data_IF_600029343634
#
_entry.id   IF_600029343634
#
_cell.length_a   1.000
_cell.length_b   1.000
_cell.length_c   1.000
_cell.angle_alpha   90.00
_cell.angle_beta   90.00
_cell.angle_gamma   90.00
#
_symmetry.space_group_name_H-M   'P 1'
#
loop_
_entity.id
_entity.type
_entity.pdbx_description
1 polymer ?
#
# COMPACT_ATOMS: atom_id res chain seq x y z
N UNK A 1 12.96 22.96 15.29
CA UNK A 1 12.97 21.85 14.57
C UNK A 1 13.79 21.41 13.95
N UNK A 2 14.89 20.29 14.29
CA UNK A 2 16.11 20.17 13.83
C UNK A 2 15.95 19.83 12.50
N UNK A 3 16.74 19.74 11.97
CA UNK A 3 17.27 19.23 10.13
C UNK A 3 16.64 17.25 10.58
N UNK A 4 17.56 16.68 11.31
CA UNK A 4 17.01 15.44 11.46
C UNK A 4 15.73 15.17 11.77
N UNK A 5 14.50 15.51 12.06
CA UNK A 5 12.99 15.45 12.20
C UNK A 5 12.85 15.72 10.88
N UNK A 6 12.66 17.03 9.76
CA UNK A 6 12.61 17.22 8.73
C UNK A 6 12.50 15.94 7.75
N UNK A 7 14.01 15.73 7.64
CA UNK A 7 14.61 14.34 7.14
C UNK A 7 13.87 12.91 7.60
N UNK A 8 12.83 12.72 8.83
CA UNK A 8 12.55 11.37 8.87
C UNK A 8 11.52 11.61 8.31
N UNK A 9 10.65 12.98 8.38
CA UNK A 9 8.94 12.86 8.00
C UNK A 9 8.98 13.27 6.73
N UNK A 10 10.12 13.46 5.83
CA UNK A 10 10.51 13.41 4.42
C UNK A 10 10.08 11.72 4.08
N UNK A 11 11.16 11.15 4.49
CA UNK A 11 11.17 10.07 4.47
C UNK A 11 10.22 8.96 4.07
N UNK A 12 9.31 9.16 5.52
CA UNK A 12 8.14 8.73 5.71
C UNK A 12 6.53 8.81 4.60
N UNK A 13 6.60 10.49 4.13
CA UNK A 13 5.62 10.88 3.64
C UNK A 13 6.41 10.04 2.36
N UNK A 14 7.17 10.17 1.46
CA UNK A 14 8.02 9.39 0.29
C UNK A 14 7.28 8.28 0.65
N UNK A 15 7.31 7.23 1.48
CA UNK A 15 7.48 5.51 1.30
C UNK A 15 5.75 5.22 1.55
N UNK A 16 5.10 6.45 1.88
CA UNK A 16 3.86 6.33 1.80
C UNK A 16 3.71 6.87 0.38
N UNK A 17 3.43 7.59 -0.21
CA UNK A 17 3.45 8.44 -1.50
C UNK A 17 3.77 7.27 -2.59
N UNK A 18 4.90 6.60 -2.70
CA UNK A 18 5.28 5.97 -3.30
C UNK A 18 4.52 4.40 -3.13
N UNK A 19 4.57 3.88 -1.90
CA UNK A 19 2.95 2.92 -1.88
C UNK A 19 1.99 3.27 -2.44
N UNK A 20 1.41 4.16 -1.99
CA UNK A 20 0.25 4.71 -2.98
C UNK A 20 -0.08 4.26 -4.60
N UNK A 21 0.88 5.52 -5.21
CA UNK A 21 1.32 5.18 -6.70
C UNK A 21 1.31 3.98 -6.56
N UNK A 22 2.27 2.82 -6.52
CA UNK A 22 2.36 1.49 -6.50
C UNK A 22 1.17 0.55 -6.58
N UNK A 23 0.22 1.26 -5.42
CA UNK A 23 -1.33 0.60 -5.75
C UNK A 23 -1.80 1.14 -6.75
N UNK A 24 -1.85 2.05 -7.04
CA UNK A 24 -2.45 2.77 -8.07
C UNK A 24 -1.69 2.40 -9.83
N UNK A 25 -0.27 2.28 -9.71
CA UNK A 25 -0.27 1.52 -11.13
C UNK A 25 -0.42 0.01 -10.99
N UNK A 26 -0.59 -0.54 -10.35
CA UNK A 26 -1.25 -2.01 -10.31
C UNK A 26 -2.66 -2.22 -10.73
N UNK A 27 -2.99 -0.99 -10.83
CA UNK A 27 -4.74 -0.88 -12.06
C UNK A 27 -4.37 -0.66 -13.02
N UNK A 28 -3.10 0.36 -13.59
CA UNK A 28 -2.78 0.84 -14.61
C UNK A 28 -2.17 -0.62 -15.67
N UNK A 29 -1.54 -1.73 -14.85
CA UNK A 29 -1.04 -2.47 -15.32
C UNK A 29 -1.99 -3.24 -15.63
N UNK A 30 -3.09 -3.97 -14.73
CA UNK A 30 -4.30 -4.42 -15.13
C UNK A 30 -5.09 -4.25 -16.81
N UNK A 31 -5.29 -2.84 -16.69
CA UNK A 31 -6.16 -1.50 -17.85
C UNK A 31 -4.97 -1.76 -19.37
N UNK A 32 -3.41 -1.91 -19.08
CA UNK A 32 -3.25 -1.69 -20.31
C UNK A 32 -2.55 -3.19 -20.69
N UNK A 33 -3.03 -3.98 -19.95
CA UNK A 33 -2.93 -6.03 -19.94
C UNK A 33 -4.17 -6.10 -21.14
N UNK A 34 -5.28 -5.25 -20.58
CA UNK A 34 -6.85 -5.74 -21.44
C UNK A 34 -6.85 -4.52 -22.18
N UNK A 35 -6.15 -3.58 -22.84
CA UNK A 35 -6.05 -3.22 -23.73
C UNK A 35 -5.29 -3.93 -24.84
N UNK A 36 -4.14 -4.02 -24.27
CA UNK A 36 -3.26 -4.82 -25.23
C UNK A 36 -3.64 -6.46 -25.54
N UNK A 37 -4.44 -7.15 -24.86
CA UNK A 37 -5.46 -8.36 -25.31
C UNK A 37 -6.31 -7.84 -26.32
N UNK A 38 -7.36 -6.79 -26.17
CA UNK A 38 -8.45 -6.58 -26.93
C UNK A 38 -7.46 -5.62 -28.33
N UNK A 39 -6.57 -5.24 -28.29
CA UNK A 39 -5.92 -4.86 -29.72
C UNK A 39 -5.28 -6.24 -30.33
N UNK A 40 -4.92 -7.02 -29.76
CA UNK A 40 -4.73 -8.62 -30.04
C UNK A 40 -6.17 -9.43 -30.79
N UNK A 41 -7.00 -9.35 -30.35
CA UNK A 41 -8.58 -9.68 -30.44
C UNK A 41 -9.22 -8.60 -31.76
N UNK A 42 -9.17 -7.77 -31.79
CA UNK A 42 -9.72 -6.96 -32.64
C UNK A 42 -8.62 -6.72 -33.94
N UNK A 43 -7.12 -7.11 -34.03
CA UNK A 43 -6.76 -7.32 -35.29
C UNK A 43 -6.83 -7.07 -36.68
N UNK A 44 -7.91 -7.99 -36.48
CA UNK A 44 -8.94 -8.45 -38.14
C UNK A 44 -9.89 -7.13 -38.57
N UNK A 45 -10.47 -6.32 -37.64
CA UNK A 45 -11.93 -5.70 -37.43
C UNK A 45 -11.76 -4.35 -37.63
N UNK A 46 -10.30 -3.72 -37.28
CA UNK A 46 -9.90 -2.26 -37.38
C UNK A 46 -10.74 -1.69 -38.83
N UNK A 47 -11.21 -0.20 -38.92
CA UNK A 47 -11.07 0.72 -39.18
C UNK A 47 -10.68 1.09 -40.56
N UNK A 48 -10.70 1.16 -41.45
CA UNK A 48 -9.88 1.28 -42.84
C UNK A 48 -8.89 2.78 -42.81
N UNK A 49 -7.67 2.38 -42.58
CA UNK A 49 -6.94 3.55 -42.93
C UNK A 49 -5.66 3.52 -41.35
N UNK A 50 -5.75 2.79 -40.53
CA UNK A 50 -5.43 2.56 -39.76
C UNK A 50 -4.64 1.67 -39.46
N UNK A 51 -3.21 1.21 -39.52
CA UNK A 51 -2.09 0.19 -39.40
C UNK A 51 -2.19 -0.67 -38.39
N UNK A 52 -2.72 -1.76 -38.42
CA UNK A 52 -3.09 -2.62 -37.04
C UNK A 52 -2.09 -3.10 -36.50
N UNK A 53 -0.80 -3.04 -36.64
CA UNK A 53 0.57 -3.53 -36.68
C UNK A 53 0.80 -2.86 -35.73
N UNK A 54 0.74 -1.54 -35.91
CA UNK A 54 0.90 -0.24 -34.99
C UNK A 54 0.26 -0.05 -34.03
N UNK A 55 -0.88 -0.04 -33.79
CA UNK A 55 -1.60 -0.24 -33.03
C UNK A 55 -1.45 -1.18 -31.74
N UNK A 56 -1.19 -2.67 -32.06
CA UNK A 56 -1.11 -3.63 -30.84
C UNK A 56 0.89 -3.24 -30.81
N UNK A 57 1.95 -2.39 -31.40
CA UNK A 57 2.83 -2.66 -30.65
C UNK A 57 2.73 -1.62 -29.43
N UNK A 58 2.17 -0.46 -29.75
CA UNK A 58 1.64 1.06 -29.05
C UNK A 58 1.01 0.00 -27.76
N UNK A 59 0.13 -0.61 -27.99
CA UNK A 59 -0.35 -1.34 -26.74
C UNK A 59 0.42 -2.17 -25.96
N UNK A 60 1.03 -2.49 -26.26
CA UNK A 60 2.43 -3.44 -26.00
C UNK A 60 3.35 -3.01 -25.46
N UNK A 61 3.99 -1.81 -26.18
CA UNK A 61 4.60 -0.50 -25.50
C UNK A 61 3.88 0.34 -24.72
N UNK A 62 3.11 0.45 -24.43
CA UNK A 62 2.45 1.09 -23.08
C UNK A 62 2.52 0.21 -21.72
N UNK A 63 1.89 -1.06 -22.07
CA UNK A 63 1.96 -2.50 -20.66
C UNK A 63 3.41 -2.26 -20.49
N UNK A 64 4.19 -3.13 -21.27
CA UNK A 64 5.74 -2.28 -21.15
C UNK A 64 6.28 -1.75 -20.19
N UNK A 65 6.15 -0.59 -20.94
CA UNK A 65 6.53 1.03 -19.94
C UNK A 65 6.06 0.81 -18.42
N UNK A 66 4.65 0.50 -18.48
CA UNK A 66 3.93 0.39 -17.22
C UNK A 66 4.38 -0.34 -16.24
N UNK A 67 4.48 -1.77 -16.62
CA UNK A 67 5.01 -2.75 -16.22
C UNK A 67 6.27 -2.73 -15.58
N UNK A 68 7.49 -1.90 -16.16
CA UNK A 68 8.87 -1.73 -15.76
C UNK A 68 8.92 -0.43 -15.06
N UNK A 69 7.96 0.59 -14.94
CA UNK A 69 8.05 1.31 -13.98
C UNK A 69 7.71 1.09 -13.10
N UNK A 70 6.20 0.26 -13.01
CA UNK A 70 5.80 -0.41 -11.19
C UNK A 70 6.99 -1.20 -10.89
N UNK A 71 7.93 -2.00 -11.45
CA UNK A 71 8.85 -2.82 -10.97
C UNK A 71 10.13 -1.82 -10.08
N UNK A 72 10.73 -0.91 -11.33
CA UNK A 72 11.53 0.13 -10.48
C UNK A 72 11.04 1.01 -9.51
N UNK A 73 9.90 1.60 -9.31
CA UNK A 73 9.03 1.92 -8.10
C UNK A 73 8.98 1.07 -6.95
N UNK A 74 8.68 -0.41 -7.25
CA UNK A 74 9.52 -1.70 -5.67
C UNK A 74 10.25 -1.58 -5.27
N UNK A 75 11.38 -1.53 -6.20
CA UNK A 75 12.56 -1.24 -5.70
C UNK A 75 13.10 0.32 -5.14
N UNK A 76 12.75 1.24 -6.02
CA UNK A 76 13.28 2.27 -5.08
C UNK A 76 12.37 2.53 -3.34
N UNK A 77 10.90 1.91 -3.37
CA UNK A 77 10.26 1.38 -2.22
C UNK A 77 10.68 1.24 -1.43
N UNK A 78 11.36 0.12 -1.86
CA UNK A 78 12.31 -1.15 -0.86
C UNK A 78 13.62 -0.22 -0.44
N UNK A 79 14.19 0.25 -1.46
CA UNK A 79 15.56 1.00 -0.96
C UNK A 79 14.98 2.38 0.12
N UNK A 80 13.77 3.49 -0.17
CA UNK A 80 13.72 4.35 1.45
C UNK A 80 13.05 3.72 2.34
N UNK A 81 12.31 2.47 2.68
CA UNK A 81 11.92 1.83 3.66
C UNK A 81 13.36 1.64 4.40
N UNK A 82 14.10 0.56 3.76
CA UNK A 82 15.57 0.54 4.29
C UNK A 82 16.38 1.75 4.93
N UNK A 83 16.80 2.33 4.26
CA UNK A 83 16.81 3.69 4.56
C UNK A 83 16.32 4.29 5.73
N UNK A 84 15.04 5.05 5.79
CA UNK A 84 14.25 5.00 6.93
C UNK A 84 14.18 4.16 8.16
N UNK A 85 14.84 2.91 7.77
CA UNK A 85 14.38 1.90 8.95
C UNK A 85 16.28 2.30 10.15
N UNK A 86 17.17 2.35 8.82
CA UNK A 86 18.50 2.77 9.19
C UNK A 86 18.69 4.04 10.08
N UNK A 87 18.00 5.28 9.84
CA UNK A 87 17.98 6.13 10.30
C UNK A 87 17.20 6.06 11.55
N UNK A 88 16.18 5.68 11.37
CA UNK A 88 15.30 5.43 12.73
C UNK A 88 15.91 4.71 13.64
N UNK A 89 16.59 3.37 14.04
CA UNK A 89 17.39 2.62 14.28
C UNK A 89 18.48 3.88 15.28
N UNK A 90 19.48 4.44 14.11
CA UNK A 90 20.35 5.67 14.48
C UNK A 90 20.34 6.26 15.70
N UNK A 91 18.63 6.97 15.23
CA UNK A 91 18.03 7.80 16.33
C UNK A 91 18.10 7.35 17.34
N UNK A 92 16.97 6.19 17.76
CA UNK A 92 17.20 5.70 18.99
C UNK A 92 17.85 5.37 19.68
N UNK A 93 19.09 4.47 19.63
CA UNK A 93 20.34 4.12 20.03
C UNK A 93 20.74 5.48 20.36
N UNK A 94 21.31 6.36 20.01
CA UNK A 94 21.53 7.72 20.73
C UNK A 94 20.58 8.35 21.58
N UNK A 95 19.13 8.11 21.55
CA UNK A 95 18.83 8.42 22.35
C UNK A 95 18.92 7.46 24.12
N UNK A 96 18.69 5.95 23.90
CA UNK A 96 18.51 5.37 24.77
C UNK A 96 20.23 5.69 25.11
N UNK A 97 21.08 5.85 24.73
CA UNK A 97 22.67 5.95 24.94
C UNK A 97 23.16 7.29 25.92
N UNK A 98 22.20 8.26 25.21
CA UNK A 98 21.87 9.71 25.99
C UNK A 98 21.56 9.77 27.46
N UNK A 99 20.08 8.92 27.55
CA UNK A 99 19.43 9.02 28.40
C UNK A 99 20.52 7.57 29.71
N UNK A 100 21.12 6.54 29.17
CA UNK A 100 22.16 5.57 30.26
C UNK A 100 23.27 6.49 30.85
N UNK A 101 23.76 7.12 29.87
CA UNK A 101 24.71 8.16 29.88
C UNK A 101 24.35 9.45 31.04
N UNK A 102 23.10 9.74 30.75
CA UNK A 102 22.76 10.85 31.68
C UNK A 102 22.86 10.45 33.10
N UNK A 103 23.14 9.45 34.17
CA UNK A 103 23.32 9.19 35.05
C UNK A 103 24.62 8.40 35.65
N UNK A 104 25.69 9.08 35.76
CA UNK A 104 26.87 8.86 36.53
C UNK A 104 27.08 7.68 37.59
N UNK A 105 26.26 7.15 37.99
CA UNK A 105 26.27 6.23 38.93
C UNK A 105 25.95 5.12 38.08
N UNK A 106 24.91 5.18 37.06
CA UNK A 106 24.61 4.08 36.01
C UNK A 106 25.82 3.90 35.03
N UNK A 107 26.22 4.50 34.18
CA UNK A 107 27.94 4.63 33.67
C UNK A 107 28.27 3.78 34.70
N UNK A 108 28.76 3.91 35.57
CA UNK A 108 29.55 3.58 36.76
C UNK A 108 29.60 2.02 36.81
N UNK A 109 28.44 1.95 37.24
CA UNK A 109 27.31 0.49 37.83
C UNK A 109 27.95 -0.33 36.09
N UNK A 110 27.41 0.13 35.22
CA UNK A 110 27.78 -0.54 34.04
C UNK A 110 29.13 -1.19 33.07
N UNK A 111 29.90 -0.19 33.95
CA UNK A 111 31.30 -0.16 33.68
C UNK A 111 32.28 -0.93 35.00
N UNK A 112 31.74 -1.71 36.17
CA UNK A 112 32.52 -1.95 36.77
C UNK A 112 32.17 -3.33 37.02
N UNK A 113 32.78 -4.59 36.88
CA UNK A 113 32.84 -5.76 37.46
C UNK A 113 32.84 -6.07 38.65
N UNK A 114 31.52 -6.28 39.18
CA UNK A 114 30.65 -6.88 40.82
C UNK A 114 30.75 -8.11 40.42
N UNK A 115 31.53 -8.61 39.61
CA UNK A 115 31.60 -9.96 40.42
C UNK A 115 32.29 -10.41 41.75
N UNK A 116 31.01 -10.72 42.63
CA UNK A 116 31.64 -11.40 44.14
C UNK A 116 33.14 -11.94 44.18
N UNK A 117 33.84 -11.73 45.22
CA UNK A 117 34.78 -12.70 45.29
C UNK A 117 34.77 -14.36 45.31
N UNK A 118 35.31 -14.97 44.43
CA UNK A 118 35.10 -16.46 44.01
C UNK A 118 34.17 -16.50 42.85
N UNK A 119 32.91 -15.62 42.66
CA UNK A 119 31.78 -16.38 42.06
C UNK A 119 32.60 -15.89 39.98
N UNK A 120 31.67 -16.40 39.02
CA UNK A 120 32.01 -16.25 37.61
C UNK A 120 32.03 -14.76 37.36
N UNK A 121 33.05 -14.60 36.71
CA UNK A 121 33.40 -12.75 36.72
C UNK A 121 32.06 -12.09 35.32
N UNK A 122 31.06 -11.38 36.43
CA UNK A 122 30.03 -11.07 35.67
C UNK A 122 30.64 -10.05 33.99
N UNK A 123 31.37 -10.34 33.40
CA UNK A 123 31.97 -9.49 31.99
C UNK A 123 30.82 -8.28 31.84
N UNK A 124 31.02 -7.31 31.57
CA UNK A 124 30.53 -5.98 31.10
C UNK A 124 29.46 -6.23 30.33
N UNK A 125 28.06 -6.01 30.83
CA UNK A 125 26.61 -6.88 29.96
C UNK A 125 26.85 -5.41 28.82
N UNK A 126 26.34 -5.99 27.47
CA UNK A 126 26.69 -5.81 26.46
C UNK A 126 25.33 -5.21 26.14
N UNK A 127 24.68 -4.05 26.75
CA UNK A 127 23.77 -3.36 27.21
C UNK A 127 23.39 -2.95 25.67
N UNK A 128 23.94 -2.25 25.18
CA UNK A 128 24.09 -1.55 23.92
C UNK A 128 23.72 -2.53 22.69
N UNK A 129 24.35 -3.56 22.86
CA UNK A 129 23.86 -4.64 21.73
C UNK A 129 22.54 -5.49 21.98
N UNK A 130 21.84 -5.61 23.41
CA UNK A 130 21.03 -6.00 23.32
C UNK A 130 19.82 -4.93 23.07
N UNK A 131 20.17 -3.67 23.59
CA UNK A 131 19.58 -2.40 22.60
C UNK A 131 19.49 -2.82 21.29
N UNK A 132 20.58 -2.62 20.64
CA UNK A 132 20.55 -2.52 19.26
C UNK A 132 19.68 -3.73 18.62
N UNK A 133 19.61 -4.80 18.88
CA UNK A 133 19.62 -6.17 18.58
C UNK A 133 17.61 -5.79 18.82
N UNK A 134 17.14 -5.08 19.86
CA UNK A 134 15.93 -5.27 20.36
C UNK A 134 15.02 -4.19 19.35
N UNK A 135 15.64 -3.21 19.64
CA UNK A 135 15.35 -1.61 18.94
C UNK A 135 15.04 -2.19 17.65
N UNK A 136 15.79 -3.13 16.54
CA UNK A 136 15.87 -3.13 15.62
C UNK A 136 14.71 -4.03 14.77
N UNK A 137 14.06 -5.28 15.91
CA UNK A 137 13.24 -5.82 15.49
C UNK A 137 11.92 -5.31 15.56
N UNK A 138 12.37 -4.28 16.98
CA UNK A 138 10.33 -3.66 17.05
C UNK A 138 10.17 -2.54 16.29
N UNK A 139 10.94 -1.31 15.80
CA UNK A 139 11.08 -0.88 14.41
C UNK A 139 11.15 -1.18 13.00
N UNK A 140 11.46 -2.46 12.60
CA UNK A 140 11.61 -3.18 11.54
C UNK A 140 10.18 -4.06 11.77
N UNK A 141 9.70 -4.02 12.65
CA UNK A 141 8.10 -5.02 12.64
C UNK A 141 6.75 -3.76 12.58
N UNK A 142 7.11 -2.63 13.32
CA UNK A 142 6.52 -1.54 13.51
C UNK A 142 6.40 -0.64 11.57
N UNK A 143 7.59 -0.55 11.35
CA UNK A 143 7.09 0.09 10.10
C UNK A 143 6.91 -0.81 9.07
N UNK A 144 7.24 -1.98 8.77
CA UNK A 144 6.83 -3.39 8.27
C UNK A 144 5.22 -3.34 8.31
N UNK A 145 4.47 -3.10 9.33
CA UNK A 145 3.27 -3.01 9.92
C UNK A 145 2.60 -2.46 9.02
N UNK A 146 2.81 -1.34 9.34
CA UNK A 146 2.16 0.48 8.64
C UNK A 146 2.17 0.10 7.19
N UNK A 147 3.49 0.19 7.03
CA UNK A 147 3.84 0.20 5.10
C UNK A 147 2.60 -1.03 4.82
N UNK A 148 2.31 -2.36 5.10
CA UNK A 148 1.77 -3.52 4.65
C UNK A 148 0.30 -3.24 5.09
N UNK A 149 -0.20 -2.33 6.13
CA UNK A 149 -1.26 -1.87 6.57
C UNK A 149 -2.15 -1.05 5.39
N UNK A 150 -1.00 0.27 4.74
CA UNK A 150 -1.48 1.52 4.68
C UNK A 150 -1.42 1.02 2.86
N UNK A 151 -0.52 -0.40 2.48
CA UNK A 151 -0.78 -0.73 1.30
C UNK A 151 -1.71 -1.51 0.77
N UNK A 152 -2.56 -2.51 1.97
CA UNK A 152 -3.81 -2.72 1.94
C UNK A 152 -4.53 -2.32 1.70
N UNK A 153 -4.73 -0.83 2.54
CA UNK A 153 -5.59 0.40 2.47
C UNK A 153 -6.08 0.95 0.93
N UNK A 154 -4.94 1.14 0.33
CA UNK A 154 -4.62 2.18 -0.56
C UNK A 154 -5.07 0.59 -1.73
N UNK A 155 -4.93 -0.57 -1.99
CA UNK A 155 -5.15 -1.41 -2.81
C UNK A 155 -6.44 -1.49 -2.79
N UNK A 156 -7.43 -1.45 -1.66
CA UNK A 156 -8.76 -2.20 -1.61
C UNK A 156 -9.09 -0.55 -2.33
N UNK A 157 -8.95 0.53 -1.99
CA UNK A 157 -9.73 1.64 -2.25
C UNK A 157 -9.27 2.01 -4.15
N UNK A 158 -8.12 1.81 -4.65
CA UNK A 158 -8.25 1.73 -5.87
C UNK A 158 -8.66 0.88 -6.86
N UNK A 159 -8.88 -0.50 -6.45
CA UNK A 159 -9.56 -1.62 -6.73
C UNK A 159 -11.12 -1.15 -7.04
N UNK A 160 -11.88 -0.84 -5.69
CA UNK A 160 -13.12 -0.39 -5.91
C UNK A 160 -13.11 0.24 -6.67
N UNK A 161 -12.59 1.50 -6.49
CA UNK A 161 -12.76 2.91 -7.18
C UNK A 161 -13.03 2.13 -8.53
N UNK A 162 -11.77 1.42 -9.18
CA UNK A 162 -12.12 1.33 -10.75
C UNK A 162 -13.19 0.31 -11.08
N UNK A 163 -13.46 -0.57 -10.44
CA UNK A 163 -14.90 -1.42 -10.49
C UNK A 163 -15.78 -0.70 -10.77
N UNK A 164 -16.10 0.31 -9.95
CA UNK A 164 -17.40 0.37 -10.02
C UNK A 164 -17.28 1.96 -11.14
N UNK A 165 -16.54 2.51 -11.46
CA UNK A 165 -15.69 3.39 -12.76
C UNK A 165 -15.91 2.35 -13.98
N UNK A 166 -16.11 0.96 -14.11
CA UNK A 166 -15.83 0.05 -15.27
C UNK A 166 -17.65 -0.62 -15.34
N UNK A 167 -17.91 -0.63 -14.11
CA UNK A 167 -19.43 -0.84 -13.72
C UNK A 167 -20.76 -1.05 -15.07
N UNK A 168 -20.29 -2.04 -15.95
CA UNK A 168 -21.81 -1.80 -16.94
C UNK A 168 -23.13 -2.57 -16.22
N UNK A 169 -24.04 -1.51 -16.66
CA UNK A 169 -25.44 -2.44 -16.32
C UNK A 169 -25.50 -3.96 -17.28
N UNK A 170 -25.81 -4.72 -16.53
CA UNK A 170 -26.19 -5.65 -16.74
C UNK A 170 -27.68 -5.97 -17.15
N UNK A 171 -27.96 -6.62 -18.74
CA UNK A 171 -29.95 -5.98 -18.85
C UNK A 171 -30.18 -7.35 -18.36
N UNK A 172 -29.69 -8.50 -18.08
CA UNK A 172 -30.74 -9.76 -17.43
C UNK A 172 -30.71 -9.28 -15.78
N UNK A 173 -29.69 -8.66 -15.16
CA UNK A 173 -30.05 -8.36 -13.81
C UNK A 173 -31.21 -7.27 -13.58
N UNK A 174 -31.11 -6.02 -14.68
CA UNK A 174 -32.08 -5.44 -14.68
C UNK A 174 -33.43 -6.06 -15.11
N UNK A 175 -33.98 -7.16 -16.06
CA UNK A 175 -35.10 -8.16 -16.28
C UNK A 175 -34.98 -8.85 -15.05
N UNK A 176 -34.43 -9.74 -14.21
CA UNK A 176 -34.65 -10.05 -13.37
C UNK A 176 -35.07 -9.41 -11.94
N UNK A 177 -34.85 -8.29 -11.72
CA UNK A 177 -34.95 -6.98 -10.55
C UNK A 177 -36.04 -6.65 -11.10
N UNK A 178 -36.39 -6.61 -12.23
CA UNK A 178 -37.94 -5.89 -12.63
C UNK A 178 -39.06 -7.17 -12.29
N UNK A 179 -38.79 -8.11 -12.75
CA UNK A 179 -39.69 -9.32 -12.45
C UNK A 179 -39.09 -9.39 -10.55
N UNK A 180 -38.47 -9.44 -10.29
CA UNK A 180 -38.45 -9.63 -8.82
C UNK A 180 -39.28 -8.86 -7.62
N UNK A 181 -39.61 -7.48 -8.50
CA UNK A 181 -40.10 -6.23 -7.50
C UNK A 181 -41.80 -6.66 -8.37
N UNK A 182 -41.65 -6.81 -9.44
CA UNK A 182 -43.64 -7.22 -9.77
C UNK A 182 -43.76 -8.30 -9.07
N UNK A 183 -43.32 -9.26 -8.76
CA UNK A 183 -43.46 -10.64 -7.66
C UNK A 183 -44.14 -10.22 -6.30
N UNK A 184 -42.66 -9.51 -5.56
CA UNK A 184 -43.12 -8.66 -4.40
C UNK A 184 -44.14 -8.14 -4.01
N UNK A 185 -44.36 -6.82 -4.90
CA UNK A 185 -45.31 -5.86 -4.92
C UNK A 185 -46.49 -6.70 -5.24
N UNK A 186 -46.78 -8.06 -5.51
CA UNK A 186 -48.19 -9.06 -5.83
C UNK A 186 -48.28 -9.73 -4.32
N UNK A 187 -47.17 -9.92 -3.39
CA UNK A 187 -47.33 -11.22 -2.74
C UNK A 187 -47.19 -9.55 -1.28
N UNK A 188 -46.76 -8.61 -1.43
CA UNK A 188 -46.64 -7.86 -0.02
C UNK A 188 -47.53 -6.08 -0.05
N UNK A 189 -47.85 -5.56 -1.44
CA UNK A 189 -48.14 -4.52 -1.20
C UNK A 189 -46.89 -3.91 -1.80
N UNK A 190 -47.36 -2.36 -1.73
CA UNK A 190 -46.25 -1.76 -2.18
C UNK A 190 -45.26 -1.54 -0.95
N UNK A 191 -43.69 -1.93 -1.65
CA UNK A 191 -42.50 -2.10 -0.64
C UNK A 191 -41.62 -0.97 -1.32
N UNK A 192 -41.31 0.30 -0.46
CA UNK A 192 -40.58 0.63 -1.18
C UNK A 192 -39.08 0.48 -1.58
N UNK A 193 -38.79 -0.83 -1.39
CA UNK A 193 -37.54 -1.08 -2.15
C UNK A 193 -37.45 -1.30 -3.49
N UNK A 194 -36.46 -0.57 -4.24
CA UNK A 194 -36.50 -1.17 -5.91
C UNK A 194 -35.01 -2.33 -5.80
N UNK A 195 -35.84 -3.19 -6.45
CA UNK A 195 -34.70 -4.01 -7.01
C UNK A 195 -33.98 -3.94 -8.24
N UNK A 196 -34.40 -3.21 -9.43
CA UNK A 196 -34.08 -2.84 -10.49
C UNK A 196 -32.31 -2.28 -10.75
N UNK A 197 -31.57 -2.51 -10.50
CA UNK A 197 -30.50 -1.88 -10.68
C UNK A 197 -29.82 -0.63 -11.47
N UNK A 198 -30.68 -0.38 -12.16
CA UNK A 198 -30.47 0.46 -13.53
C UNK A 198 -31.62 1.54 -13.47
N UNK A 199 -32.87 1.83 -12.75
CA UNK A 199 -33.62 2.50 -12.62
C UNK A 199 -33.26 3.75 -11.52
N UNK A 200 -32.55 3.23 -10.41
CA UNK A 200 -32.18 4.47 -9.56
C UNK A 200 -30.89 5.36 -9.83
N UNK A 201 -30.66 5.38 -10.98
CA UNK A 201 -29.57 6.22 -11.26
C UNK A 201 -29.25 7.52 -10.67
N UNK A 202 -30.37 8.59 -10.12
CA UNK A 202 -30.36 9.71 -9.30
C UNK A 202 -30.65 10.11 -7.92
N UNK A 203 -30.42 8.67 -7.09
CA UNK A 203 -31.08 8.80 -5.58
C UNK A 203 -30.01 8.70 -4.45
N UNK A 204 -28.75 7.57 -4.87
CA UNK A 204 -28.02 7.41 -3.95
C UNK A 204 -26.66 8.21 -3.60
N UNK A 205 -26.39 9.54 -3.93
CA UNK A 205 -25.58 10.11 -3.45
C UNK A 205 -25.78 11.31 -4.11
N UNK A 206 -26.53 12.31 -2.85
CA UNK A 206 -26.55 13.43 -2.74
C UNK A 206 -25.97 13.60 -0.93
N UNK A 207 -25.00 13.88 -1.15
CA UNK A 207 -23.91 14.65 0.16
C UNK A 207 -24.16 16.16 0.27
N UNK A 208 -24.55 16.52 1.37
CA UNK A 208 -24.37 17.71 1.80
C UNK A 208 -22.93 17.32 2.27
#
# INVERSE_FOLDING_TARGET
MSERWREAWLLTVLVFGITTLLSKASVWVALASADFLASLTNFHDQQEGVDPAQVVLLAAGAYLGIFLARTAGVALRHYLSTTLHRRARGWMVAQFNDAILSDERVALDLMSDRSAAGGRSRMPDAIDQRIDECSGGLYGGVIGLAMGLWGAVTSIFFVFSALIERSRPVPFLDRWGENANAAMTGWFGHIPVNLVPGTSGLRCWRWV
#
